data_IF_658869863507
#
_entry.id   IF_658869863507
#
_cell.length_a   1.000
_cell.length_b   1.000
_cell.length_c   1.000
_cell.angle_alpha   90.00
_cell.angle_beta   90.00
_cell.angle_gamma   90.00
#
_symmetry.space_group_name_H-M   'P 1'
#
loop_
_entity.id
_entity.type
_entity.pdbx_description
1 polymer ?
#
# COMPACT_ATOMS: atom_id res chain seq x y z
N UNK A 1 0.08 -17.57 2.82
CA UNK A 1 -0.29 -15.84 2.83
C UNK A 1 0.93 -15.31 3.40
N UNK A 2 1.34 -13.77 2.23
CA UNK A 2 2.06 -13.42 2.56
C UNK A 2 2.02 -12.67 4.09
N UNK A 3 3.13 -12.47 4.46
CA UNK A 3 3.02 -11.76 5.97
C UNK A 3 2.84 -10.31 5.78
N UNK A 4 2.43 -9.16 6.29
CA UNK A 4 2.68 -8.08 6.38
C UNK A 4 2.77 -7.08 7.90
N UNK A 5 4.27 -6.43 8.16
CA UNK A 5 4.66 -5.99 9.49
C UNK A 5 4.44 -4.57 8.92
N UNK A 6 3.94 -3.95 10.14
CA UNK A 6 3.87 -1.96 10.15
C UNK A 6 4.53 -1.82 11.01
N UNK A 7 4.76 -0.66 10.80
CA UNK A 7 6.00 0.30 11.81
C UNK A 7 5.29 1.42 11.91
N UNK A 8 5.58 2.13 13.05
CA UNK A 8 4.86 3.36 13.00
C UNK A 8 5.64 4.44 12.46
N UNK A 9 5.50 5.70 12.01
CA UNK A 9 6.38 6.64 11.52
C UNK A 9 6.23 7.61 12.60
N UNK A 10 6.81 8.67 12.52
CA UNK A 10 6.91 10.21 13.10
C UNK A 10 5.14 10.99 12.27
N UNK A 11 4.85 10.42 11.60
CA UNK A 11 3.74 11.30 11.46
C UNK A 11 2.68 10.17 11.72
N UNK A 12 1.69 10.59 12.61
CA UNK A 12 0.99 9.87 13.40
C UNK A 12 -0.38 8.96 12.66
N UNK A 13 -0.46 9.27 11.31
CA UNK A 13 -1.11 9.24 10.46
C UNK A 13 -0.75 8.09 9.02
N UNK A 14 0.37 7.85 9.52
CA UNK A 14 1.19 7.31 8.47
C UNK A 14 1.78 5.87 9.08
N UNK A 15 1.71 4.48 8.64
CA UNK A 15 2.36 3.41 9.02
C UNK A 15 2.86 2.92 7.79
N UNK A 16 4.33 2.09 7.86
CA UNK A 16 5.19 1.72 6.99
C UNK A 16 4.92 -0.05 6.83
N UNK A 17 5.05 -0.02 5.79
CA UNK A 17 4.55 -1.47 5.68
C UNK A 17 5.45 -2.73 4.79
N UNK A 18 5.68 -3.56 5.30
CA UNK A 18 6.69 -4.38 5.20
C UNK A 18 6.60 -5.97 4.66
N UNK A 19 6.88 -6.57 4.23
CA UNK A 19 6.17 -7.85 3.38
C UNK A 19 7.71 -8.89 2.82
N UNK A 20 7.46 -10.38 3.18
CA UNK A 20 7.97 -11.07 2.81
C UNK A 20 7.64 -11.51 1.19
N UNK A 21 6.60 -10.93 0.60
CA UNK A 21 6.34 -11.77 -0.69
C UNK A 21 7.11 -11.06 -1.57
N UNK A 22 7.83 -10.38 -1.59
CA UNK A 22 8.74 -9.52 -2.75
C UNK A 22 8.54 -8.01 -2.64
N UNK A 23 8.61 -7.25 -3.63
CA UNK A 23 9.22 -5.87 -3.94
C UNK A 23 7.70 -5.84 -4.33
N UNK A 24 7.34 -4.40 -3.90
CA UNK A 24 5.84 -4.03 -3.88
C UNK A 24 5.93 -3.15 -5.06
N UNK A 25 7.33 -2.58 -5.17
CA UNK A 25 7.45 -2.15 -7.45
C UNK A 25 9.02 -2.62 -7.60
N UNK A 26 8.91 -3.02 -8.81
CA UNK A 26 10.32 -3.29 -9.53
C UNK A 26 11.52 -2.45 -9.11
N UNK A 27 11.39 -1.09 -9.43
CA UNK A 27 12.22 -0.30 -9.23
C UNK A 27 11.75 0.68 -8.75
N UNK A 28 12.74 1.91 -8.34
CA UNK A 28 12.27 3.74 -8.26
C UNK A 28 11.70 3.90 -6.86
N UNK A 29 10.84 5.14 -7.23
CA UNK A 29 9.69 5.36 -6.54
C UNK A 29 8.34 6.36 -6.50
N UNK A 30 7.70 5.90 -6.02
CA UNK A 30 6.13 6.35 -6.76
C UNK A 30 5.58 7.00 -5.04
N UNK A 31 5.01 7.90 -5.34
CA UNK A 31 4.16 9.07 -4.32
C UNK A 31 2.89 9.85 -4.93
N UNK A 32 1.87 9.30 -4.39
CA UNK A 32 0.57 10.22 -4.74
C UNK A 32 -0.29 9.98 -3.79
N UNK A 33 -1.25 10.91 -4.11
CA UNK A 33 -2.30 11.21 -3.04
C UNK A 33 -3.48 11.22 -3.96
N UNK A 34 -3.58 10.91 -5.17
CA UNK A 34 -5.19 10.78 -5.82
C UNK A 34 -4.48 9.53 -7.05
N UNK A 35 -5.84 8.99 -6.50
CA UNK A 35 -5.75 7.37 -7.52
C UNK A 35 -5.95 8.54 -9.32
N UNK A 36 -6.15 9.27 -9.72
CA UNK A 36 -5.65 9.97 -11.04
C UNK A 36 -4.61 10.34 -11.31
N UNK A 37 -3.51 10.27 -10.38
CA UNK A 37 -2.01 10.29 -10.79
C UNK A 37 -0.91 9.40 -11.00
N UNK A 38 -1.63 7.94 -10.99
CA UNK A 38 -1.16 6.96 -11.43
C UNK A 38 -2.05 6.04 -12.49
N UNK A 39 -0.86 5.29 -12.94
CA UNK A 39 -2.58 4.17 -14.11
C UNK A 39 -3.03 3.07 -13.17
N UNK A 40 -4.06 3.21 -13.37
CA UNK A 40 -5.68 2.32 -13.17
C UNK A 40 -5.09 0.68 -12.76
N UNK A 41 -4.11 -0.29 -13.16
CA UNK A 41 -3.70 -1.26 -13.19
C UNK A 41 -2.32 -1.49 -11.85
N UNK A 42 -1.86 -0.05 -11.87
CA UNK A 42 -1.53 -0.22 -10.59
C UNK A 42 -1.43 -0.64 -8.82
N UNK A 43 -0.30 -1.28 -8.55
CA UNK A 43 -0.92 -1.20 -6.66
C UNK A 43 -0.97 0.18 -6.57
N UNK A 44 -0.71 1.41 -6.86
CA UNK A 44 -0.73 2.90 -6.38
C UNK A 44 -1.87 3.17 -6.63
N UNK A 45 -2.87 2.74 -7.96
CA UNK A 45 -4.04 2.94 -7.89
C UNK A 45 -4.80 1.88 -7.01
N UNK A 46 -4.65 1.12 -7.11
CA UNK A 46 -5.71 0.11 -5.81
C UNK A 46 -5.56 0.27 -4.57
N UNK A 47 -4.14 1.20 -4.05
CA UNK A 47 -3.94 1.44 -3.03
C UNK A 47 -5.01 3.15 -2.66
N UNK A 48 -5.15 3.90 -3.44
CA UNK A 48 -5.51 4.73 -3.57
C UNK A 48 -7.18 4.90 -3.60
N UNK A 49 -7.42 3.71 -4.11
CA UNK A 49 -8.89 3.62 -4.45
C UNK A 49 -9.30 3.13 -3.50
N UNK A 50 -8.41 2.56 -2.26
CA UNK A 50 -9.03 2.49 -0.97
C UNK A 50 -9.60 3.24 0.05
N UNK A 51 -10.97 3.58 0.16
CA UNK A 51 -11.76 4.55 1.38
C UNK A 51 -11.17 4.76 2.40
N UNK A 52 -10.44 5.99 2.66
CA UNK A 52 -9.66 6.47 4.32
C UNK A 52 -7.87 6.37 3.53
N UNK A 53 -8.03 5.62 2.61
CA UNK A 53 -6.35 6.13 2.42
C UNK A 53 -6.22 7.53 1.68
N UNK A 54 -5.11 8.15 2.31
CA UNK A 54 -4.75 9.74 1.77
C UNK A 54 -3.39 9.82 0.46
N UNK A 55 -2.70 9.37 0.86
CA UNK A 55 -1.67 9.18 -0.18
C UNK A 55 -0.81 7.89 0.40
N UNK A 56 -0.23 7.64 -0.14
CA UNK A 56 0.77 6.74 -0.45
C UNK A 56 2.65 6.80 -0.73
N UNK A 57 3.89 6.73 -0.12
CA UNK A 57 5.15 6.90 -1.07
C UNK A 57 5.36 4.51 -0.57
N UNK A 58 5.76 4.47 -2.35
CA UNK A 58 6.08 3.20 -2.66
C UNK A 58 7.26 2.78 -2.99
N UNK A 59 8.05 2.30 -2.14
CA UNK A 59 9.76 1.94 -3.15
C UNK A 59 9.96 0.31 -3.00
N UNK A 60 10.62 0.06 -3.36
CA UNK A 60 10.89 -1.68 -4.10
C UNK A 60 10.60 -2.50 -2.26
N UNK A 61 10.75 -1.97 -1.24
CA UNK A 61 11.53 -2.73 -0.06
C UNK A 61 9.99 -2.50 0.82
N UNK A 62 9.81 -0.91 0.67
CA UNK A 62 8.71 -0.74 1.78
C UNK A 62 7.72 -0.09 0.83
N UNK A 63 6.14 0.33 1.66
CA UNK A 63 5.12 0.94 1.31
C UNK A 63 5.03 1.84 2.94
N UNK A 64 5.00 3.29 2.40
CA UNK A 64 3.88 4.24 3.55
C UNK A 64 2.92 4.63 3.06
N UNK A 65 2.11 4.09 4.02
CA UNK A 65 0.55 4.76 3.54
C UNK A 65 -0.14 5.55 4.96
N UNK A 66 -0.73 6.50 4.18
CA UNK A 66 -1.38 8.04 4.96
C UNK A 66 -2.53 7.35 5.38
N UNK A 67 -3.12 7.66 5.98
CA UNK A 67 -4.75 7.85 6.45
C UNK A 67 -5.25 8.86 6.38
N UNK A 68 -6.84 9.21 6.19
CA UNK A 68 -7.29 10.71 6.00
C UNK A 68 -7.70 10.46 7.70
N UNK A 69 -7.72 11.49 8.05
CA UNK A 69 -8.29 12.03 9.19
C UNK A 69 -9.88 11.70 9.61
N UNK A 70 -9.74 10.92 10.77
CA UNK A 70 -10.59 10.71 11.56
C UNK A 70 -10.98 8.95 11.34
N UNK A 71 -10.07 8.22 9.81
CA UNK A 71 -10.54 7.10 9.94
C UNK A 71 -9.48 5.95 10.85
N UNK A 72 -9.91 5.43 11.68
CA UNK A 72 -9.37 4.26 12.30
C UNK A 72 -8.25 3.13 12.04
N UNK A 73 -7.20 2.93 11.89
CA UNK A 73 -5.97 2.02 11.46
C UNK A 73 -6.79 0.49 11.40
N UNK A 74 -7.62 0.34 12.65
CA UNK A 74 -8.40 -1.28 12.76
C UNK A 74 -9.29 -1.63 11.83
N UNK A 75 -9.83 -0.51 10.60
CA UNK A 75 -10.86 -0.54 10.19
C UNK A 75 -10.28 -0.44 8.48
N UNK A 76 -8.73 0.14 8.37
CA UNK A 76 -8.30 1.09 7.23
C UNK A 76 -7.08 -0.54 6.74
N UNK A 77 -6.64 -0.86 8.08
CA UNK A 77 -5.63 -2.17 7.74
C UNK A 77 -6.00 -2.99 7.08
N UNK A 78 -6.92 -3.60 7.06
CA UNK A 78 -7.78 -4.80 6.57
C UNK A 78 -8.30 -4.93 5.03
N UNK A 79 -8.28 -3.69 4.86
CA UNK A 79 -8.73 -3.39 3.39
C UNK A 79 -7.41 -3.49 2.89
N UNK A 80 -6.36 -2.85 3.12
CA UNK A 80 -5.01 -2.42 2.40
C UNK A 80 -4.74 -3.96 2.36
N UNK A 81 -4.56 -4.64 3.37
CA UNK A 81 -4.11 -6.08 3.17
C UNK A 81 -4.37 -6.85 2.40
N UNK A 82 -5.85 -7.05 2.26
CA UNK A 82 -6.54 -7.75 1.07
C UNK A 82 -5.96 -7.36 -0.56
N UNK A 83 -5.79 -5.89 -0.38
CA UNK A 83 -5.21 -4.88 -1.81
C UNK A 83 -3.99 -5.94 -1.96
N UNK A 84 -2.78 -5.43 -0.95
CA UNK A 84 -2.09 -6.48 -1.27
C UNK A 84 -1.74 -7.69 -1.57
N UNK A 85 -2.47 -8.75 -0.79
CA UNK A 85 -2.69 -10.17 -1.08
C UNK A 85 -2.79 -10.46 -2.25
N UNK A 86 -4.66 -9.60 -2.63
CA UNK A 86 -4.82 -9.66 -4.49
C UNK A 86 -3.30 -9.12 -5.09
N UNK A 87 -2.81 -8.38 -4.91
CA UNK A 87 -1.69 -7.54 -5.95
C UNK A 87 -0.63 -8.99 -6.48
N UNK A 88 0.14 -9.64 -4.98
CA UNK A 88 0.68 -10.19 -4.41
C UNK A 88 0.58 -11.78 -5.06
N UNK A 89 -0.18 -11.99 -5.01
CA UNK A 89 -1.38 -13.37 -5.53
C UNK A 89 -1.41 -13.05 -7.24
N UNK A 90 -1.58 -12.11 -7.95
CA UNK A 90 -1.84 -11.72 -9.03
C UNK A 90 -0.07 -11.76 -10.08
N UNK A 91 0.74 -11.31 -8.85
CA UNK A 91 2.13 -11.18 -9.72
C UNK A 91 2.62 -12.68 -9.73
N UNK A 92 2.53 -13.67 -8.97
CA UNK A 92 3.10 -15.14 -8.42
C UNK A 92 2.83 -15.87 -9.85
N UNK A 93 1.23 -15.71 -10.43
CA UNK A 93 0.82 -16.09 -11.07
C UNK A 93 1.47 -15.83 -12.96
N UNK A 94 1.99 -14.83 -12.83
CA UNK A 94 2.44 -14.32 -13.81
C UNK A 94 4.00 -15.03 -14.40
N UNK A 95 4.81 -15.73 -13.16
CA UNK A 95 5.78 -16.08 -13.25
C UNK A 95 5.60 -17.78 -13.35
#
# INVERSE_FOLDING_TARGET
>A
MPDFQTETTPNPNSLKITTDAGRFIDDGLVSASSPDDVPEDTLAHKLLSVKGVADILLLPAFLTISRTDGVAWSTLMPKVEDVLTRHFAERAKRT
#
